data_IF_109327042710
#
_entry.id   IF_109327042710
#
_cell.length_a   1.000
_cell.length_b   1.000
_cell.length_c   1.000
_cell.angle_alpha   90.00
_cell.angle_beta   90.00
_cell.angle_gamma   90.00
#
_symmetry.space_group_name_H-M   'P 1'
#
loop_
_entity.id
_entity.type
_entity.pdbx_description
1 polymer ?
#
# COMPACT_ATOMS: atom_id res chain seq x y z
N UNK A 1 6.64 0.71 -19.06
CA UNK A 1 6.42 1.13 -17.47
C UNK A 1 5.15 0.61 -17.22
N UNK A 2 4.25 -0.04 -16.54
CA UNK A 2 3.10 -0.71 -15.72
C UNK A 2 2.06 0.49 -16.19
N UNK A 3 2.34 1.89 -15.86
CA UNK A 3 1.59 3.20 -16.13
C UNK A 3 1.33 2.82 -17.28
N UNK A 4 1.94 2.97 -18.49
CA UNK A 4 1.99 3.32 -19.92
C UNK A 4 0.83 1.92 -20.45
N UNK A 5 1.26 0.46 -19.91
CA UNK A 5 0.27 -0.68 -19.93
C UNK A 5 -0.98 -0.51 -19.58
N UNK A 6 -1.33 0.46 -18.31
CA UNK A 6 -2.48 0.11 -18.19
C UNK A 6 -3.59 1.68 -18.61
N UNK A 7 -2.55 2.77 -18.76
CA UNK A 7 -3.45 4.00 -19.75
C UNK A 7 -3.92 3.90 -21.01
N UNK A 8 -3.04 2.71 -22.29
CA UNK A 8 -3.43 2.23 -23.36
C UNK A 8 -4.74 1.73 -23.28
N UNK A 9 -5.21 0.74 -21.99
CA UNK A 9 -6.60 0.29 -21.78
C UNK A 9 -7.48 1.18 -20.85
N UNK A 10 -7.15 2.59 -20.90
CA UNK A 10 -8.20 3.46 -20.73
C UNK A 10 -8.22 3.41 -19.08
N UNK A 11 -7.69 3.33 -18.06
CA UNK A 11 -7.61 2.84 -17.09
C UNK A 11 -6.02 4.03 -16.57
N UNK A 12 -6.81 4.86 -15.50
CA UNK A 12 -6.35 5.81 -14.22
C UNK A 12 -5.74 5.56 -13.13
N UNK A 13 -4.76 5.80 -13.06
CA UNK A 13 -4.02 5.11 -11.59
C UNK A 13 -4.66 6.12 -10.28
N UNK A 14 -5.43 5.68 -9.07
CA UNK A 14 -5.56 6.35 -8.21
C UNK A 14 -4.69 6.63 -7.41
N UNK A 15 -4.83 8.03 -7.01
CA UNK A 15 -3.93 8.26 -5.48
C UNK A 15 -3.17 7.28 -4.60
N UNK A 16 -2.68 7.37 -4.00
CA UNK A 16 -2.42 6.52 -2.73
C UNK A 16 -1.58 7.09 -1.63
N UNK A 17 -1.85 6.29 -0.86
CA UNK A 17 -1.26 7.04 0.46
C UNK A 17 0.38 6.78 0.95
N UNK A 18 0.79 6.35 -0.24
CA UNK A 18 2.60 6.02 -0.05
C UNK A 18 3.17 4.34 0.07
N UNK A 19 2.49 3.58 0.79
CA UNK A 19 3.19 2.20 1.01
C UNK A 19 1.78 1.35 1.62
N UNK A 20 2.11 -0.03 0.65
CA UNK A 20 1.04 -0.99 0.89
C UNK A 20 1.52 -1.94 1.66
N UNK A 21 2.90 -2.41 1.97
CA UNK A 21 3.73 -3.34 2.00
C UNK A 21 4.77 -2.85 2.63
N UNK A 22 5.49 -3.58 3.39
CA UNK A 22 6.87 -3.65 4.55
C UNK A 22 7.66 -5.23 4.06
N UNK A 23 8.87 -4.98 3.96
CA UNK A 23 9.77 -6.30 3.48
C UNK A 23 11.20 -5.81 4.29
N UNK A 24 11.69 -6.98 4.44
CA UNK A 24 13.27 -6.94 5.35
C UNK A 24 14.21 -6.38 4.70
N UNK A 25 14.11 -5.67 3.72
CA UNK A 25 15.35 -4.40 3.58
C UNK A 25 16.35 -5.69 2.92
N UNK A 26 17.58 -4.71 2.59
CA UNK A 26 19.14 -5.33 2.37
C UNK A 26 19.69 -5.06 3.96
N UNK A 27 19.37 -4.36 4.90
CA UNK A 27 20.44 -4.25 6.03
C UNK A 27 20.45 -4.83 7.04
N UNK A 28 19.30 -6.21 7.14
CA UNK A 28 19.20 -7.76 8.04
C UNK A 28 19.14 -6.72 9.62
N UNK A 29 18.51 -6.14 9.95
CA UNK A 29 18.81 -5.37 11.10
C UNK A 29 17.04 -5.16 11.68
N UNK A 30 16.64 -6.37 11.76
CA UNK A 30 15.37 -6.34 12.33
C UNK A 30 14.52 -4.75 11.70
N UNK A 31 14.64 -4.29 10.77
CA UNK A 31 13.78 -2.84 10.50
C UNK A 31 13.13 -3.27 9.16
N UNK A 32 11.63 -3.16 8.81
CA UNK A 32 11.72 -3.05 7.61
C UNK A 32 11.13 -2.21 7.18
N UNK A 33 11.35 -2.17 5.65
CA UNK A 33 11.22 -1.08 4.83
C UNK A 33 9.86 -1.24 3.99
N UNK A 34 9.38 0.49 3.99
CA UNK A 34 7.95 0.35 3.52
C UNK A 34 8.08 0.12 1.96
N UNK A 35 7.24 -0.62 1.10
CA UNK A 35 7.36 -0.65 -0.28
C UNK A 35 5.74 -0.35 -0.75
N UNK A 36 5.63 0.43 -1.87
CA UNK A 36 3.92 0.37 -2.65
C UNK A 36 4.00 -0.44 -3.58
N UNK A 37 3.31 -1.86 -3.39
CA UNK A 37 3.48 -2.73 -4.40
C UNK A 37 2.11 -2.96 -4.99
N UNK A 38 0.99 -2.74 -4.04
CA UNK A 38 -0.52 -2.39 -4.27
C UNK A 38 -0.87 -1.29 -4.60
N UNK A 39 -1.02 -1.72 -6.30
CA UNK A 39 -1.55 -0.74 -6.98
C UNK A 39 -3.46 -0.46 -7.29
N UNK A 40 -3.95 0.40 -7.22
CA UNK A 40 -5.10 0.68 -7.53
C UNK A 40 -5.66 1.48 -9.15
N UNK A 41 -6.51 0.80 -10.19
CA UNK A 41 -6.73 1.63 -11.57
C UNK A 41 -8.11 1.50 -11.58
N UNK A 42 -8.47 2.51 -12.24
CA UNK A 42 -9.58 2.72 -12.59
C UNK A 42 -10.55 3.21 -13.55
N UNK A 43 -11.64 2.87 -14.13
CA UNK A 43 -12.12 3.43 -15.33
C UNK A 43 -13.48 3.92 -15.30
N UNK A 44 -14.46 4.79 -16.03
CA UNK A 44 -15.61 4.67 -15.86
C UNK A 44 -15.99 5.63 -14.76
N UNK A 45 -15.46 6.52 -13.77
CA UNK A 45 -15.31 7.33 -12.33
C UNK A 45 -14.92 8.81 -12.89
N UNK A 46 -15.71 9.71 -12.43
CA UNK A 46 -15.60 10.88 -12.62
C UNK A 46 -14.75 11.78 -11.75
N UNK A 47 -14.36 11.21 -10.52
CA UNK A 47 -13.91 11.31 -9.61
C UNK A 47 -12.14 10.69 -9.28
N UNK A 48 -11.31 11.66 -9.15
CA UNK A 48 -10.00 10.91 -8.16
C UNK A 48 -10.11 10.14 -7.04
N UNK A 49 -10.17 8.83 -7.15
CA UNK A 49 -10.82 8.05 -5.98
C UNK A 49 -9.08 8.11 -5.53
N UNK A 50 -9.18 7.87 -4.26
CA UNK A 50 -7.28 7.66 -2.86
C UNK A 50 -7.65 6.77 -2.44
N UNK A 51 -6.76 5.65 -2.89
CA UNK A 51 -6.56 4.44 -2.35
C UNK A 51 -5.62 4.83 -0.95
N UNK A 52 -6.34 4.49 0.47
CA UNK A 52 -5.52 4.82 1.46
C UNK A 52 -5.25 3.22 2.24
N UNK A 53 -4.51 3.08 2.45
CA UNK A 53 -3.48 1.51 3.15
C UNK A 53 -3.85 1.97 4.75
N UNK A 54 -4.74 0.83 5.71
CA UNK A 54 -4.70 1.05 6.98
C UNK A 54 -3.30 0.21 7.83
N UNK A 55 -4.15 -0.26 9.04
CA UNK A 55 -3.21 -1.07 9.82
C UNK A 55 -2.12 -0.28 10.25
N UNK A 56 -0.57 -1.50 10.60
CA UNK A 56 0.19 -0.95 10.14
C UNK A 56 1.13 0.41 9.00
N UNK A 57 0.35 0.28 7.84
CA UNK A 57 1.15 1.21 6.95
C UNK A 57 0.69 2.49 7.32
N UNK A 58 -0.40 2.89 7.67
CA UNK A 58 -1.25 3.82 8.72
C UNK A 58 -0.60 4.37 9.61
N UNK A 59 -0.45 3.24 10.66
CA UNK A 59 0.39 3.62 11.91
C UNK A 59 1.86 4.06 11.98
N UNK A 60 2.65 3.14 11.07
CA UNK A 60 3.68 3.97 10.69
C UNK A 60 4.07 4.57 10.00
N UNK A 61 3.12 5.25 9.25
CA UNK A 61 3.24 6.45 8.36
C UNK A 61 4.27 5.84 7.25
N UNK A 62 4.13 4.79 6.96
CA UNK A 62 5.40 4.58 5.78
C UNK A 62 6.99 4.73 5.84
N UNK A 63 6.98 5.12 7.36
CA UNK A 63 8.55 4.74 7.68
C UNK A 63 9.15 3.73 8.56
N UNK A 64 10.39 2.93 8.23
CA UNK A 64 10.93 1.85 8.66
C UNK A 64 10.10 1.26 10.01
N UNK A 65 9.70 0.15 10.06
CA UNK A 65 9.39 -0.29 11.34
C UNK A 65 9.88 -1.55 11.91
N UNK A 66 10.58 -1.68 13.32
CA UNK A 66 11.55 -2.67 13.37
C UNK A 66 10.17 -3.71 14.44
N UNK A 67 10.54 -4.95 13.85
CA UNK A 67 10.18 -5.89 14.20
C UNK A 67 10.40 -7.16 14.32
N UNK A 68 10.56 -7.94 15.74
CA UNK A 68 11.75 -9.25 16.08
C UNK A 68 10.77 -10.06 16.66
N UNK A 69 10.89 -11.36 16.55
CA UNK A 69 10.61 -12.72 17.41
C UNK A 69 10.03 -12.20 18.38
N UNK A 70 11.48 -11.92 19.55
CA UNK A 70 11.07 -11.29 20.79
C UNK A 70 9.86 -9.87 21.35
N UNK A 71 9.91 -9.34 20.07
CA UNK A 71 9.01 -7.76 19.76
C UNK A 71 8.33 -8.01 18.36
N UNK A 72 7.33 -8.67 18.21
CA UNK A 72 6.76 -8.34 17.06
C UNK A 72 5.99 -7.41 16.74
N UNK A 73 6.11 -6.49 15.98
CA UNK A 73 4.86 -5.62 15.40
C UNK A 73 3.87 -6.73 15.24
N UNK A 74 2.68 -6.02 15.86
CA UNK A 74 1.66 -7.35 15.72
C UNK A 74 0.44 -7.19 14.47
N UNK A 75 0.55 -6.47 13.82
CA UNK A 75 -0.13 -6.74 12.68
C UNK A 75 0.79 -7.64 11.87
N UNK A 76 2.13 -6.87 11.06
CA UNK A 76 3.17 -7.50 10.54
C UNK A 76 3.48 -8.99 10.60
N UNK A 77 3.70 -9.18 11.94
CA UNK A 77 4.18 -11.27 12.33
C UNK A 77 2.92 -11.45 12.24
N UNK A 78 1.70 -11.37 12.83
CA UNK A 78 0.54 -12.27 13.21
C UNK A 78 -0.44 -12.16 11.53
N UNK A 79 -0.41 -11.25 11.00
CA UNK A 79 -1.24 -10.71 9.96
C UNK A 79 -1.20 -10.94 8.14
N UNK A 80 0.12 -9.78 8.09
CA UNK A 80 0.42 -9.95 6.73
C UNK A 80 1.59 -8.87 6.96
N UNK A 81 2.49 -9.06 5.38
CA UNK A 81 3.34 -7.83 5.31
C UNK A 81 2.81 -7.14 4.46
N UNK A 82 1.55 -7.38 3.90
CA UNK A 82 0.60 -6.00 3.08
C UNK A 82 -0.51 -5.61 4.26
N UNK A 83 -0.59 -4.63 3.65
CA UNK A 83 -1.50 -3.77 4.55
C UNK A 83 -2.91 -3.30 3.50
N UNK A 84 -3.96 -3.75 4.68
CA UNK A 84 -5.43 -3.73 3.87
C UNK A 84 -5.50 -2.26 3.09
N UNK A 85 -5.94 -1.90 1.69
CA UNK A 85 -6.01 -0.67 0.78
C UNK A 85 -7.68 -0.93 0.48
N UNK A 86 -8.23 0.78 0.96
CA UNK A 86 -9.37 0.78 0.85
C UNK A 86 -9.34 1.92 -0.05
N UNK A 87 -10.12 1.88 -0.75
CA UNK A 87 -10.74 3.18 -1.55
C UNK A 87 -12.74 3.55 -1.92
N UNK A 88 -12.83 4.56 -1.49
CA UNK A 88 -13.97 4.87 -1.34
C UNK A 88 -14.55 5.24 -2.81
N UNK A 89 -15.49 4.57 -3.47
CA UNK A 89 -15.81 5.09 -4.71
C UNK A 89 -17.42 6.04 -4.90
N UNK A 90 -16.77 6.80 -4.85
CA UNK A 90 -17.81 8.42 -4.75
C UNK A 90 -18.59 8.08 -6.34
N UNK A 91 -20.07 8.02 -6.67
CA UNK A 91 -20.61 8.03 -8.00
C UNK A 91 -20.37 6.45 -8.63
N UNK A 92 -21.97 6.35 -8.72
CA UNK A 92 -22.08 5.91 -10.24
C UNK A 92 -22.53 6.79 -11.26
N UNK A 93 -22.53 5.98 -12.33
CA UNK A 93 -22.78 6.07 -13.64
C UNK A 93 -23.78 7.40 -13.91
#
# INVERSE_FOLDING_TARGET
>A
ALTSVMAERGLVRAEDSGCTAYWDGSRRDAYKVASRLDLIWHAGFTGAPRAVALAHCARHRCQPLRSTEAYPEPDFADLSDHCPVVVDLAGSR
#
